data_IF_229151949671
#
_entry.id   IF_229151949671
#
_cell.length_a   1.000
_cell.length_b   1.000
_cell.length_c   1.000
_cell.angle_alpha   90.00
_cell.angle_beta   90.00
_cell.angle_gamma   90.00
#
_symmetry.space_group_name_H-M   'P 1'
#
loop_
_entity.id
_entity.type
_entity.pdbx_description
1 polymer ?
#
# COMPACT_ATOMS: atom_id res chain seq x y z
N UNK A 1 0.45 3.75 -41.67
CA UNK A 1 -0.85 3.50 -40.98
C UNK A 1 -1.18 3.51 -40.07
N UNK A 2 -0.91 4.25 -38.99
CA UNK A 2 -1.20 3.61 -37.46
C UNK A 2 -2.57 2.44 -37.22
N UNK A 3 -2.17 1.96 -35.93
CA UNK A 3 -3.45 0.85 -35.68
C UNK A 3 -4.07 1.13 -34.23
N UNK A 4 -4.74 2.53 -34.46
CA UNK A 4 -5.42 2.79 -32.84
C UNK A 4 -6.55 2.02 -32.36
N UNK A 5 -6.32 0.76 -32.70
CA UNK A 5 -7.56 -0.44 -32.23
C UNK A 5 -7.56 -0.32 -30.95
N UNK A 6 -8.72 0.19 -29.70
CA UNK A 6 -9.18 0.23 -28.57
C UNK A 6 -8.38 1.10 -27.82
N UNK A 7 -7.74 2.38 -28.61
CA UNK A 7 -6.63 3.20 -27.94
C UNK A 7 -7.76 3.78 -26.87
N UNK A 8 -9.25 4.29 -26.73
CA UNK A 8 -9.56 4.25 -25.64
C UNK A 8 -9.71 3.85 -24.23
N UNK A 9 -10.23 2.46 -24.68
CA UNK A 9 -9.96 1.55 -23.36
C UNK A 9 -8.54 1.49 -22.88
N UNK A 10 -7.11 1.59 -23.70
CA UNK A 10 -6.04 1.35 -23.16
C UNK A 10 -5.63 2.60 -22.39
N UNK A 11 -6.23 3.81 -23.00
CA UNK A 11 -5.54 5.07 -22.16
C UNK A 11 -6.18 5.11 -21.09
N UNK A 12 -7.38 4.67 -20.81
CA UNK A 12 -8.46 4.70 -20.00
C UNK A 12 -7.27 3.61 -18.42
N UNK A 13 -6.67 2.86 -19.20
CA UNK A 13 -6.09 1.74 -18.09
C UNK A 13 -5.21 2.17 -17.60
N UNK A 14 -4.27 3.11 -18.69
CA UNK A 14 -3.10 3.63 -18.28
C UNK A 14 -3.05 4.57 -17.28
N UNK A 15 -4.41 5.80 -17.52
CA UNK A 15 -4.87 6.33 -16.95
C UNK A 15 -5.36 6.24 -15.42
N UNK A 16 -5.89 5.00 -15.56
CA UNK A 16 -6.32 4.74 -14.25
C UNK A 16 -5.18 4.42 -13.29
N UNK A 17 -3.82 3.47 -13.78
CA UNK A 17 -2.61 3.44 -13.00
C UNK A 17 -1.84 4.94 -12.46
N UNK A 18 -1.76 5.69 -13.79
CA UNK A 18 -1.01 6.79 -13.62
C UNK A 18 -1.88 7.70 -12.32
N UNK A 19 -3.03 7.88 -12.11
CA UNK A 19 -3.66 8.09 -11.17
C UNK A 19 -3.70 7.96 -9.91
N UNK A 20 -3.68 6.42 -9.68
CA UNK A 20 -3.46 5.58 -8.38
C UNK A 20 -2.03 6.08 -8.15
N UNK A 21 -0.93 6.13 -8.88
CA UNK A 21 0.09 6.35 -8.28
C UNK A 21 0.39 7.89 -8.39
N UNK A 22 -0.30 8.73 -8.38
CA UNK A 22 -0.70 9.94 -7.82
C UNK A 22 0.38 10.34 -6.31
N UNK A 23 1.14 11.25 -6.69
CA UNK A 23 2.71 12.12 -5.34
C UNK A 23 3.47 10.66 -5.02
N UNK A 24 3.60 9.98 -6.18
CA UNK A 24 4.97 8.78 -5.76
C UNK A 24 5.76 10.18 -6.18
N UNK A 25 7.37 9.30 -5.87
CA UNK A 25 8.35 10.31 -6.01
C UNK A 25 9.02 9.90 -7.74
N UNK A 26 8.91 11.05 -8.23
CA UNK A 26 10.15 11.15 -9.41
C UNK A 26 9.27 10.59 -10.79
N UNK A 27 9.90 9.91 -11.04
CA UNK A 27 9.02 9.31 -12.71
C UNK A 27 7.83 8.32 -12.76
N UNK A 28 7.93 7.80 -11.09
CA UNK A 28 6.82 6.74 -10.95
C UNK A 28 5.71 7.11 -10.89
N UNK A 29 5.14 8.61 -10.77
CA UNK A 29 3.88 9.46 -10.97
C UNK A 29 3.29 9.44 -12.59
N UNK A 30 4.23 9.40 -13.85
CA UNK A 30 3.86 9.83 -14.44
C UNK A 30 3.99 9.18 -15.83
N UNK A 31 5.40 7.99 -15.42
CA UNK A 31 5.41 7.48 -16.71
C UNK A 31 4.90 6.09 -16.45
N UNK A 32 4.39 5.24 -17.36
CA UNK A 32 2.97 4.21 -17.69
C UNK A 32 3.75 3.40 -17.07
N UNK A 33 5.13 3.10 -17.62
CA UNK A 33 5.13 1.42 -16.91
C UNK A 33 6.51 1.61 -15.60
N UNK A 34 6.67 2.50 -15.36
CA UNK A 34 7.15 2.89 -14.07
C UNK A 34 6.36 2.82 -12.99
N UNK A 35 4.99 3.47 -13.12
CA UNK A 35 3.71 3.52 -12.15
C UNK A 35 3.39 2.36 -12.25
N UNK A 36 3.10 1.69 -13.11
CA UNK A 36 2.42 0.61 -12.84
C UNK A 36 3.34 -0.63 -12.22
N UNK A 37 4.47 -0.56 -12.40
CA UNK A 37 5.29 -1.40 -11.39
C UNK A 37 5.33 -1.21 -9.59
N UNK A 38 5.20 0.11 -9.61
CA UNK A 38 5.11 0.97 -8.25
C UNK A 38 3.75 0.75 -7.44
N UNK A 39 2.86 1.12 -8.52
CA UNK A 39 1.45 0.88 -8.22
C UNK A 39 1.11 -0.55 -7.68
N UNK A 40 1.97 -1.62 -8.53
CA UNK A 40 1.39 -3.17 -8.29
C UNK A 40 2.44 -3.87 -6.51
N UNK A 41 3.47 -3.03 -6.42
CA UNK A 41 4.39 -3.26 -5.88
C UNK A 41 3.62 -2.30 -4.41
N UNK A 42 3.08 -1.37 -4.30
CA UNK A 42 2.31 -0.56 -3.60
C UNK A 42 1.30 -1.36 -3.03
N UNK A 43 0.24 -2.03 -3.73
CA UNK A 43 -0.81 -2.54 -3.28
C UNK A 43 -0.73 -3.97 -2.71
N UNK A 44 1.08 -4.58 -3.24
CA UNK A 44 1.30 -5.94 -2.25
C UNK A 44 1.53 -5.49 -1.20
N UNK A 45 2.46 -4.07 -0.85
CA UNK A 45 2.34 -4.05 0.08
C UNK A 45 1.41 -3.40 1.36
N UNK A 46 0.33 -2.92 0.63
CA UNK A 46 -0.81 -2.48 1.75
C UNK A 46 -1.54 -3.76 2.05
N UNK A 47 -1.64 -4.54 1.26
CA UNK A 47 -2.41 -6.17 1.91
C UNK A 47 -1.05 -6.97 2.78
N UNK A 48 -0.26 -6.58 2.44
CA UNK A 48 0.87 -7.24 3.77
C UNK A 48 0.81 -6.45 5.09
N UNK A 49 1.01 -5.22 4.99
CA UNK A 49 0.94 -3.98 6.02
C UNK A 49 -0.45 -3.77 6.80
N UNK A 50 -1.48 -4.08 5.90
CA UNK A 50 -2.66 -4.42 6.96
C UNK A 50 -2.43 -5.41 7.82
N UNK A 51 -2.30 -6.64 7.29
CA UNK A 51 -1.83 -7.78 8.34
C UNK A 51 -0.93 -7.43 9.02
N UNK A 52 0.08 -7.03 8.77
CA UNK A 52 0.97 -6.62 9.85
C UNK A 52 1.19 -5.44 10.99
N UNK A 53 -0.21 -4.73 10.16
CA UNK A 53 -0.68 -3.77 11.42
C UNK A 53 -1.17 -4.05 12.66
N UNK A 54 -2.17 -5.24 11.80
CA UNK A 54 -3.06 -5.67 13.35
C UNK A 54 -1.83 -6.67 14.50
N UNK A 55 -0.96 -7.52 13.59
CA UNK A 55 -0.33 -7.62 14.86
C UNK A 55 0.82 -7.23 15.49
N UNK A 56 1.38 -5.92 14.93
CA UNK A 56 2.24 -5.16 15.56
C UNK A 56 1.14 -3.95 16.83
N UNK A 57 -0.17 -3.24 16.54
CA UNK A 57 -0.35 -3.59 17.65
C UNK A 57 -1.15 -4.28 18.53
N UNK A 58 -1.48 -5.81 18.02
CA UNK A 58 -1.64 -6.70 19.00
C UNK A 58 -0.77 -6.81 20.33
N UNK A 59 0.54 -6.59 19.63
CA UNK A 59 2.23 -7.04 20.34
C UNK A 59 2.39 -5.68 21.73
N UNK A 60 1.69 -4.15 20.95
CA UNK A 60 1.54 -2.91 21.41
C UNK A 60 0.52 -3.39 22.76
N UNK A 61 -0.33 -3.95 22.38
CA UNK A 61 -1.25 -3.95 23.45
C UNK A 61 -0.97 -4.65 24.50
N UNK A 62 -0.41 -6.22 24.49
CA UNK A 62 0.32 -7.08 25.46
C UNK A 62 0.86 -6.57 26.18
N UNK A 63 2.00 -5.38 25.45
CA UNK A 63 2.97 -4.74 26.44
C UNK A 63 2.35 -3.74 27.66
N UNK A 64 1.15 -3.03 26.62
CA UNK A 64 0.68 -1.98 27.57
C UNK A 64 -0.49 -2.84 28.71
N UNK A 65 -1.17 -3.54 28.54
CA UNK A 65 -1.77 -4.04 29.33
C UNK A 65 -0.78 -4.88 30.52
N UNK A 66 0.57 -5.60 30.09
CA UNK A 66 1.38 -6.15 30.70
C UNK A 66 2.02 -5.17 31.97
N UNK A 67 2.37 -3.75 31.22
CA UNK A 67 2.75 -2.88 32.09
C UNK A 67 1.71 -2.47 33.43
N UNK A 68 0.16 -2.48 32.73
CA UNK A 68 -0.61 -2.26 33.56
C UNK A 68 -0.68 -2.78 34.98
N UNK A 69 -0.66 -4.39 34.23
CA UNK A 69 -0.95 -5.58 35.31
C UNK A 69 -0.09 -5.82 36.47
N UNK A 70 1.36 -5.19 35.79
CA UNK A 70 2.63 -5.08 37.10
C UNK A 70 1.96 -4.01 37.77
N UNK A 71 2.05 -2.90 37.44
CA UNK A 71 1.34 -2.01 38.44
C UNK A 71 0.78 -2.49 39.96
N UNK A 72 0.00 -3.64 39.49
CA UNK A 72 -1.32 -3.97 40.52
C UNK A 72 -0.44 -5.30 40.97
N UNK A 73 1.14 -5.81 40.36
CA UNK A 73 1.52 -6.93 40.92
C UNK A 73 0.91 -8.27 40.22
N UNK A 74 0.57 -8.12 39.28
CA UNK A 74 0.01 -8.96 38.23
C UNK A 74 0.84 -9.26 36.96
N UNK A 75 0.72 -10.35 36.37
CA UNK A 75 1.68 -10.50 35.26
C UNK A 75 0.81 -10.65 33.97
N UNK A 76 0.94 -10.46 32.97
CA UNK A 76 0.02 -10.64 31.58
C UNK A 76 -0.34 -12.20 31.53
#
# INVERSE_FOLDING_TARGET
MPRSVNSVAAKARRNKIIKAAKGYFGRRKNVHTVAKNAVEKGMQYAYRDRKNKKRTFRALWIQRINAGTRLYGMSY
#
